data_IF_697607263956
#
_entry.id   IF_697607263956
#
_cell.length_a   1.000
_cell.length_b   1.000
_cell.length_c   1.000
_cell.angle_alpha   90.00
_cell.angle_beta   90.00
_cell.angle_gamma   90.00
#
_symmetry.space_group_name_H-M   'P 1'
#
loop_
_entity.id
_entity.type
_entity.pdbx_description
1 polymer ?
#
# COMPACT_ATOMS: atom_id res chain seq x y z
N UNK A 1 -27.82 -46.60 -27.54
CA UNK A 1 -29.00 -47.16 -27.37
C UNK A 1 -29.92 -48.01 -25.84
N UNK A 2 -30.13 -47.24 -25.28
CA UNK A 2 -30.96 -48.38 -24.40
C UNK A 2 -29.93 -48.76 -23.10
N UNK A 3 -30.49 -48.90 -21.77
CA UNK A 3 -31.83 -49.10 -21.05
C UNK A 3 -32.13 -48.56 -19.82
N UNK A 4 -32.84 -47.22 -19.65
CA UNK A 4 -33.00 -47.20 -18.22
C UNK A 4 -33.56 -48.25 -16.77
N UNK A 5 -32.83 -47.29 -15.94
CA UNK A 5 -34.58 -47.31 -14.94
C UNK A 5 -34.46 -46.72 -14.40
N UNK A 6 -35.56 -46.48 -13.34
CA UNK A 6 -35.49 -45.09 -12.08
C UNK A 6 -36.69 -45.54 -10.99
N UNK A 7 -36.90 -44.75 -10.04
CA UNK A 7 -37.38 -44.96 -8.72
C UNK A 7 -37.02 -43.98 -7.70
N UNK A 8 -38.13 -43.42 -6.60
CA UNK A 8 -37.59 -42.34 -5.83
C UNK A 8 -39.28 -42.63 -5.13
N UNK A 9 -39.10 -41.67 -3.77
CA UNK A 9 -40.23 -41.71 -2.09
C UNK A 9 -40.15 -42.57 -1.37
N UNK A 10 -39.82 -42.51 -0.48
CA UNK A 10 -40.79 -41.77 0.66
C UNK A 10 -40.54 -41.99 2.21
N UNK A 11 -40.82 -41.25 3.34
CA UNK A 11 -41.18 -40.22 3.88
C UNK A 11 -41.68 -40.25 5.33
N UNK A 12 -41.65 -38.96 5.67
CA UNK A 12 -42.13 -38.36 7.34
C UNK A 12 -41.41 -39.07 8.50
N UNK A 13 -41.28 -38.46 9.75
CA UNK A 13 -41.94 -37.24 10.51
C UNK A 13 -41.01 -36.44 11.45
N UNK A 14 -40.84 -35.57 11.66
CA UNK A 14 -41.90 -34.53 12.65
C UNK A 14 -42.00 -34.85 13.68
N UNK A 15 -41.67 -34.16 14.91
CA UNK A 15 -41.94 -33.63 16.25
C UNK A 15 -41.75 -32.28 16.48
N UNK A 16 -41.97 -31.71 18.22
CA UNK A 16 -41.85 -30.63 18.90
C UNK A 16 -41.85 -30.60 20.06
N UNK A 17 -41.13 -30.34 20.64
CA UNK A 17 -41.08 -29.60 22.24
C UNK A 17 -40.33 -28.01 22.19
N UNK A 18 -40.66 -27.77 23.49
CA UNK A 18 -40.40 -26.14 23.45
C UNK A 18 -39.96 -25.71 24.79
N UNK A 19 -40.08 -24.42 25.41
CA UNK A 19 -39.82 -23.74 26.53
C UNK A 19 -39.06 -24.51 27.61
N UNK A 20 -38.43 -24.00 28.35
CA UNK A 20 -38.64 -22.15 29.49
C UNK A 20 -37.34 -21.45 30.13
N UNK A 21 -37.82 -20.37 30.12
CA UNK A 21 -36.63 -19.88 31.03
C UNK A 21 -37.05 -19.44 32.26
N UNK A 22 -36.44 -19.45 33.47
CA UNK A 22 -36.68 -19.07 34.88
C UNK A 22 -34.78 -18.85 35.35
N UNK A 23 -34.68 -17.87 36.09
CA UNK A 23 -34.02 -16.98 37.01
C UNK A 23 -33.33 -17.80 38.13
N UNK A 24 -31.76 -17.55 38.52
CA UNK A 24 -31.80 -17.99 40.08
C UNK A 24 -30.43 -17.27 40.25
N UNK A 25 -29.88 -17.25 41.50
CA UNK A 25 -28.79 -16.08 41.81
C UNK A 25 -27.56 -16.84 41.96
N UNK A 26 -26.55 -15.88 42.36
CA UNK A 26 -25.09 -16.35 43.21
C UNK A 26 -25.50 -17.11 44.26
N UNK A 27 -24.42 -17.93 44.64
CA UNK A 27 -23.66 -17.93 45.75
C UNK A 27 -21.95 -18.62 45.89
N UNK A 28 -21.24 -18.01 46.59
CA UNK A 28 -19.46 -18.21 47.12
C UNK A 28 -19.33 -19.43 46.60
N UNK A 29 -17.80 -19.65 46.87
CA UNK A 29 -16.77 -20.73 47.20
C UNK A 29 -16.51 -22.31 47.07
N UNK A 30 -15.42 -21.90 45.82
CA UNK A 30 -13.94 -22.76 46.50
C UNK A 30 -13.76 -24.13 46.44
N UNK A 31 -13.16 -24.76 45.53
CA UNK A 31 -11.93 -25.84 45.88
C UNK A 31 -12.52 -27.40 45.52
N UNK A 32 -12.22 -27.88 44.36
CA UNK A 32 -11.26 -28.72 44.04
C UNK A 32 -10.75 -28.66 42.94
N UNK A 33 -9.73 -29.75 42.44
CA UNK A 33 -8.80 -29.78 41.57
C UNK A 33 -8.86 -30.55 40.11
N UNK A 34 -9.16 -29.65 39.23
CA UNK A 34 -8.62 -30.32 37.56
C UNK A 34 -9.21 -31.70 37.54
N UNK A 35 -10.25 -32.18 36.54
CA UNK A 35 -10.38 -32.85 35.28
C UNK A 35 -11.31 -32.31 34.27
N UNK A 36 -11.19 -33.01 32.91
CA UNK A 36 -11.75 -32.61 31.58
C UNK A 36 -12.38 -30.90 31.36
N UNK A 37 -12.31 -31.16 29.87
CA UNK A 37 -12.62 -30.01 28.77
C UNK A 37 -11.84 -28.84 28.94
N UNK A 38 -10.99 -28.33 28.05
CA UNK A 38 -11.71 -28.40 26.84
C UNK A 38 -10.48 -29.44 25.49
N UNK A 39 -11.68 -29.95 24.50
CA UNK A 39 -10.71 -30.24 23.47
C UNK A 39 -11.36 -30.14 22.04
N UNK A 40 -11.30 -28.80 21.59
CA UNK A 40 -12.01 -28.93 20.34
C UNK A 40 -10.66 -27.32 19.15
N UNK A 41 -10.67 -27.86 18.24
CA UNK A 41 -9.12 -26.79 17.82
C UNK A 41 -7.93 -27.71 17.98
N UNK A 42 -7.48 -28.48 17.30
CA UNK A 42 -6.06 -29.23 17.63
C UNK A 42 -5.83 -29.88 16.40
N UNK A 43 -6.49 -29.28 14.82
CA UNK A 43 -6.23 -30.28 13.75
C UNK A 43 -5.69 -29.07 12.73
N UNK A 44 -4.56 -29.63 12.10
CA UNK A 44 -4.27 -28.73 10.37
C UNK A 44 -3.63 -27.13 10.95
N UNK A 45 -2.53 -27.79 11.69
CA UNK A 45 -1.55 -26.13 11.44
C UNK A 45 0.11 -27.27 11.86
N UNK A 46 0.44 -27.96 11.07
CA UNK A 46 2.02 -28.44 11.02
C UNK A 46 2.79 -29.30 10.03
N UNK A 47 3.44 -28.22 9.29
CA UNK A 47 3.88 -28.90 7.70
C UNK A 47 4.56 -27.15 7.59
N UNK A 48 5.67 -27.23 7.40
CA UNK A 48 7.01 -28.03 7.55
C UNK A 48 8.18 -27.26 7.61
N UNK A 49 8.98 -27.59 8.12
CA UNK A 49 10.39 -27.06 8.65
C UNK A 49 11.18 -27.76 8.79
N UNK A 50 12.64 -27.78 8.08
CA UNK A 50 13.46 -28.91 7.34
C UNK A 50 15.16 -28.29 8.38
N UNK A 51 15.17 -28.90 9.80
CA UNK A 51 16.17 -29.14 10.56
C UNK A 51 15.72 -29.97 11.71
N UNK A 52 15.60 -31.09 11.71
CA UNK A 52 16.36 -32.39 12.92
C UNK A 52 16.79 -33.63 12.53
N UNK A 53 18.34 -32.72 12.81
CA UNK A 53 19.44 -33.76 13.67
C UNK A 53 20.84 -33.33 14.17
N UNK A 54 20.97 -33.21 15.15
CA UNK A 54 21.26 -33.36 15.77
C UNK A 54 20.94 -33.35 17.56
N UNK A 55 22.09 -34.05 18.58
CA UNK A 55 22.03 -33.84 20.05
C UNK A 55 20.35 -33.61 20.58
N UNK A 56 19.71 -35.09 20.96
CA UNK A 56 18.73 -35.28 22.14
C UNK A 56 20.12 -35.06 23.29
N UNK A 57 19.82 -34.01 24.10
CA UNK A 57 20.62 -34.01 25.51
C UNK A 57 19.51 -33.47 26.13
N UNK A 58 18.77 -34.25 27.94
CA UNK A 58 17.80 -33.36 28.10
C UNK A 58 18.36 -32.31 29.48
N UNK A 59 17.38 -31.66 29.23
CA UNK A 59 16.89 -30.19 30.49
C UNK A 59 15.78 -29.91 30.13
N UNK A 60 15.09 -29.58 31.65
CA UNK A 60 13.67 -29.05 32.22
C UNK A 60 13.57 -27.71 31.45
N UNK A 61 12.70 -27.30 30.58
CA UNK A 61 12.33 -25.99 30.72
C UNK A 61 11.00 -26.00 30.38
N UNK A 62 10.31 -24.61 31.44
CA UNK A 62 8.41 -24.73 31.79
C UNK A 62 7.82 -23.97 30.43
N UNK A 63 6.65 -24.83 30.13
CA UNK A 63 5.88 -24.88 29.68
C UNK A 63 4.88 -23.06 29.98
N UNK A 64 5.48 -22.58 30.73
CA UNK A 64 4.99 -20.75 30.80
C UNK A 64 5.63 -19.60 30.18
N UNK A 65 6.92 -20.55 28.98
CA UNK A 65 6.93 -18.91 28.70
C UNK A 65 6.17 -18.67 27.66
N UNK A 66 5.80 -19.91 26.27
CA UNK A 66 5.41 -19.34 25.21
C UNK A 66 3.98 -18.81 25.64
N UNK A 67 2.95 -18.88 26.29
CA UNK A 67 1.96 -18.27 26.61
C UNK A 67 1.76 -17.35 27.46
N UNK A 68 2.93 -16.61 27.47
CA UNK A 68 3.05 -15.27 28.18
C UNK A 68 3.21 -13.83 27.17
N UNK A 69 3.81 -14.16 25.92
CA UNK A 69 4.62 -13.50 24.66
C UNK A 69 2.89 -13.07 24.23
N UNK A 70 2.21 -13.54 23.62
CA UNK A 70 0.66 -13.62 23.10
C UNK A 70 -0.10 -12.94 23.78
N UNK A 71 -0.09 -13.12 24.62
CA UNK A 71 -1.38 -12.46 25.74
C UNK A 71 -1.07 -10.94 26.40
N UNK A 72 0.89 -10.62 25.93
CA UNK A 72 1.19 -8.90 26.25
C UNK A 72 0.61 -8.50 25.11
N UNK A 73 1.35 -8.56 23.84
CA UNK A 73 1.44 -8.50 22.30
C UNK A 73 -0.26 -7.86 21.87
N UNK A 74 -0.65 -8.93 22.27
CA UNK A 74 -2.70 -8.85 21.97
C UNK A 74 -3.42 -7.98 22.97
N UNK A 75 -2.93 -7.75 24.53
CA UNK A 75 -3.41 -6.51 24.80
C UNK A 75 -2.84 -5.01 24.79
N UNK A 76 -2.04 -5.25 24.50
CA UNK A 76 -0.61 -4.10 24.09
C UNK A 76 -1.06 -3.62 22.76
N UNK A 77 -1.50 -4.22 22.04
CA UNK A 77 -1.91 -4.31 20.34
C UNK A 77 -3.47 -3.15 20.97
N UNK A 78 -4.34 -4.21 21.48
CA UNK A 78 -5.44 -3.09 21.97
C UNK A 78 -5.36 -1.98 22.72
N UNK A 79 -4.48 -1.80 23.36
CA UNK A 79 -3.50 -0.21 24.03
C UNK A 79 -3.44 0.33 23.29
N UNK A 80 -2.45 0.10 22.10
CA UNK A 80 -2.28 1.18 20.78
C UNK A 80 -3.23 1.36 19.90
N UNK A 81 -4.16 0.32 19.77
CA UNK A 81 -5.43 0.63 19.26
C UNK A 81 -6.16 2.10 19.60
N UNK A 82 -6.56 1.58 21.28
CA UNK A 82 -7.07 2.86 21.96
C UNK A 82 -6.75 3.69 22.08
N UNK A 83 -5.57 4.08 22.31
CA UNK A 83 -4.77 5.55 21.90
C UNK A 83 -4.56 6.16 20.91
N UNK A 84 -4.97 5.44 19.55
CA UNK A 84 -5.15 5.67 17.87
C UNK A 84 -6.64 6.20 17.54
N UNK A 85 -7.59 5.10 18.26
CA UNK A 85 -9.05 5.36 17.96
C UNK A 85 -10.11 6.08 19.10
N UNK A 86 -9.85 7.25 18.32
CA UNK A 86 -11.05 8.60 18.90
C UNK A 86 -11.68 9.18 18.07
N UNK A 87 -12.99 8.50 18.12
CA UNK A 87 -13.60 9.21 16.21
C UNK A 87 -13.86 10.87 16.73
N UNK A 88 -13.18 11.69 15.49
CA UNK A 88 -13.50 13.16 15.40
C UNK A 88 -14.54 12.87 14.58
N UNK A 89 -16.05 12.83 14.92
CA UNK A 89 -17.31 12.83 13.94
C UNK A 89 -17.88 13.60 14.75
N UNK A 90 -17.74 15.02 14.69
CA UNK A 90 -18.96 16.25 14.80
C UNK A 90 -18.42 17.33 13.43
N UNK A 91 -20.05 18.09 13.46
CA UNK A 91 -19.87 18.78 11.97
C UNK A 91 -18.96 20.03 12.17
N UNK A 92 -18.35 20.46 10.97
CA UNK A 92 -17.69 21.97 10.88
C UNK A 92 -18.80 23.00 10.99
N UNK A 93 -19.11 23.63 11.22
CA UNK A 93 -20.15 25.01 11.99
C UNK A 93 -19.82 26.02 10.86
N UNK A 94 -20.19 26.54 10.70
CA UNK A 94 -20.53 28.02 9.61
C UNK A 94 -19.68 29.14 9.72
N UNK A 95 -18.96 29.50 9.38
CA UNK A 95 -18.49 31.30 9.76
C UNK A 95 -16.86 31.49 9.19
N UNK A 96 -17.10 32.10 8.20
CA UNK A 96 -16.00 32.85 7.25
C UNK A 96 -15.98 34.27 7.35
N UNK A 97 -14.55 35.02 8.11
CA UNK A 97 -14.79 36.49 7.94
C UNK A 97 -13.68 36.71 6.31
N UNK A 98 -14.38 37.37 5.42
CA UNK A 98 -13.81 37.72 4.16
C UNK A 98 -12.58 39.24 4.39
N UNK A 99 -11.22 38.02 4.37
CA UNK A 99 -9.96 39.00 4.89
C UNK A 99 -9.15 38.92 3.77
N UNK A 100 -9.14 40.04 2.24
CA UNK A 100 -7.95 40.02 1.34
C UNK A 100 -6.89 40.25 1.05
N UNK A 101 -5.81 39.60 1.26
CA UNK A 101 -4.52 39.94 1.27
C UNK A 101 -3.58 38.80 0.40
N UNK A 102 -3.70 39.71 -0.75
CA UNK A 102 -2.39 39.50 -1.53
C UNK A 102 -0.84 39.25 -1.18
N UNK A 103 -0.33 37.90 -0.38
CA UNK A 103 0.65 37.60 -0.56
C UNK A 103 1.27 37.22 -1.79
N UNK A 104 2.34 37.42 -1.80
CA UNK A 104 3.51 36.82 -3.13
C UNK A 104 3.19 35.46 -2.42
N UNK A 105 2.23 34.62 -3.62
CA UNK A 105 2.33 33.06 -3.09
C UNK A 105 2.99 32.31 -3.98
N UNK A 106 4.28 31.75 -2.83
CA UNK A 106 4.80 30.45 -3.30
C UNK A 106 3.99 29.56 -3.96
N UNK A 107 4.63 28.83 -4.91
CA UNK A 107 3.36 28.50 -5.99
C UNK A 107 3.04 27.26 -5.28
N UNK A 108 1.62 26.52 -4.74
CA UNK A 108 1.17 25.49 -4.29
C UNK A 108 1.71 24.47 -4.17
N UNK A 109 1.83 23.81 -3.92
CA UNK A 109 2.78 22.40 -3.45
C UNK A 109 1.68 21.27 -3.01
N UNK A 110 1.73 20.47 -3.85
CA UNK A 110 1.01 18.57 -3.30
C UNK A 110 1.65 17.83 -3.42
N UNK A 111 2.27 17.09 -2.30
CA UNK A 111 2.82 16.03 -2.26
C UNK A 111 2.12 14.90 -1.89
N UNK A 112 1.65 13.68 -2.69
CA UNK A 112 0.77 12.32 -2.93
C UNK A 112 2.16 11.45 -2.93
N UNK A 113 1.62 10.54 -1.82
CA UNK A 113 2.50 9.23 -1.56
C UNK A 113 1.97 8.25 -1.88
N UNK A 114 3.01 6.99 -2.68
CA UNK A 114 2.21 5.89 -2.38
C UNK A 114 2.92 5.11 -1.07
N UNK A 115 2.27 4.78 -0.09
CA UNK A 115 2.35 4.50 1.03
C UNK A 115 2.77 2.96 0.95
N UNK A 116 2.62 1.69 -0.18
CA UNK A 116 2.54 0.95 0.22
C UNK A 116 3.59 0.80 -0.02
N UNK A 117 4.34 1.55 -1.37
CA UNK A 117 5.87 1.83 -2.26
C UNK A 117 6.97 1.74 -0.64
N UNK A 118 6.37 3.07 -0.55
CA UNK A 118 7.25 3.55 0.99
C UNK A 118 7.12 2.47 2.15
N UNK A 119 6.61 1.76 2.07
CA UNK A 119 6.66 0.59 3.40
C UNK A 119 7.42 -0.34 3.06
N UNK A 120 7.13 -0.70 1.81
CA UNK A 120 7.59 -2.30 0.75
C UNK A 120 9.23 -1.56 0.88
N UNK A 121 9.63 -0.50 0.41
CA UNK A 121 11.29 -0.06 0.22
C UNK A 121 11.58 0.08 1.77
N UNK A 122 11.31 0.69 2.82
CA UNK A 122 11.64 0.85 4.49
C UNK A 122 11.77 -1.02 4.73
N UNK A 123 11.38 -1.86 4.52
CA UNK A 123 11.27 -3.27 4.82
C UNK A 123 12.27 -4.14 4.10
N UNK A 124 12.48 -3.89 2.81
CA UNK A 124 13.26 -4.74 1.71
C UNK A 124 15.11 -3.80 2.47
N UNK A 125 14.76 -2.38 2.60
CA UNK A 125 16.09 -1.43 3.32
C UNK A 125 16.63 -2.42 5.21
N UNK A 126 15.70 -3.00 5.59
CA UNK A 126 15.71 -3.58 6.59
C UNK A 126 16.47 -4.87 6.38
N UNK A 127 16.01 -5.75 5.56
CA UNK A 127 16.26 -6.86 5.46
C UNK A 127 17.78 -6.87 4.51
N UNK A 128 17.65 -6.17 3.93
CA UNK A 128 19.20 -6.19 3.25
C UNK A 128 20.26 -5.78 4.05
N UNK A 129 19.99 -5.21 5.10
CA UNK A 129 21.08 -4.70 5.97
C UNK A 129 21.28 -5.99 6.98
N UNK A 130 19.91 -6.47 7.38
CA UNK A 130 20.60 -7.93 8.16
C UNK A 130 20.97 -8.89 7.52
N UNK A 131 20.77 -9.22 6.24
CA UNK A 131 21.62 -10.22 5.54
C UNK A 131 22.85 -9.97 5.09
N UNK A 132 23.46 -8.77 4.75
CA UNK A 132 24.40 -7.99 4.30
C UNK A 132 25.73 -8.15 5.91
N UNK A 133 25.36 -9.08 7.29
CA UNK A 133 26.31 -9.38 8.03
C UNK A 133 26.21 -7.98 8.95
N UNK A 134 24.82 -6.63 8.94
CA UNK A 134 24.90 -6.22 9.78
C UNK A 134 24.26 -6.79 10.98
N UNK A 135 24.46 -7.38 12.13
CA UNK A 135 24.49 -7.45 13.28
C UNK A 135 23.62 -6.47 13.96
N UNK A 136 22.62 -5.75 13.96
CA UNK A 136 21.58 -5.66 15.00
C UNK A 136 21.76 -6.26 16.19
N UNK A 137 22.65 -6.77 16.89
CA UNK A 137 22.76 -7.40 18.05
C UNK A 137 21.57 -7.95 19.01
N UNK A 138 20.99 -6.64 19.01
CA UNK A 138 19.82 -5.91 19.79
C UNK A 138 18.30 -6.07 19.48
N UNK A 139 18.22 -6.16 18.20
CA UNK A 139 16.92 -6.53 17.76
C UNK A 139 16.01 -8.26 18.15
N UNK A 140 15.59 -8.53 18.85
CA UNK A 140 14.41 -9.58 18.98
C UNK A 140 13.80 -9.77 17.91
N UNK A 141 13.28 -10.57 17.42
CA UNK A 141 13.11 -11.51 16.09
C UNK A 141 12.12 -10.79 15.50
N UNK A 142 10.93 -10.43 16.78
CA UNK A 142 9.58 -9.58 16.83
C UNK A 142 9.85 -8.22 16.14
N UNK A 143 11.07 -7.70 16.05
CA UNK A 143 11.35 -6.01 15.86
C UNK A 143 11.08 -5.05 14.47
N UNK A 144 11.44 -6.15 13.33
CA UNK A 144 11.78 -5.71 12.02
C UNK A 144 10.89 -4.72 11.87
N UNK A 145 9.49 -4.80 12.07
CA UNK A 145 8.23 -3.88 11.94
C UNK A 145 8.48 -2.72 12.79
N UNK A 146 9.26 -2.47 13.43
CA UNK A 146 9.28 -1.25 14.40
C UNK A 146 10.75 -0.28 13.27
N UNK A 147 11.51 -1.33 12.82
CA UNK A 147 12.74 -0.54 12.30
C UNK A 147 11.83 -0.04 10.36
N UNK A 148 11.36 -0.80 10.00
CA UNK A 148 10.32 -0.40 8.86
C UNK A 148 9.67 0.53 9.16
N UNK A 149 8.38 0.95 10.04
CA UNK A 149 7.68 2.05 10.41
C UNK A 149 8.54 3.40 10.69
N UNK A 150 9.81 3.26 11.48
CA UNK A 150 10.65 4.21 12.00
C UNK A 150 11.52 4.83 9.99
N UNK A 151 11.66 3.55 9.26
CA UNK A 151 12.55 3.74 8.52
C UNK A 151 11.11 4.43 7.16
N UNK A 152 10.26 4.13 7.12
CA UNK A 152 9.08 4.34 6.75
C UNK A 152 8.51 6.16 6.52
N UNK A 153 8.51 6.26 8.08
CA UNK A 153 8.34 7.92 8.60
C UNK A 153 9.73 9.12 8.21
N UNK A 154 10.67 8.35 8.39
CA UNK A 154 12.22 9.02 8.31
C UNK A 154 11.72 9.74 6.80
N UNK A 155 11.32 8.70 6.01
CA UNK A 155 11.39 8.66 4.13
C UNK A 155 10.13 9.98 3.93
N UNK A 156 8.75 9.73 4.52
CA UNK A 156 7.49 10.35 4.65
C UNK A 156 8.20 12.24 4.86
N UNK A 157 9.00 11.73 6.14
CA UNK A 157 9.19 13.23 6.71
C UNK A 157 10.19 14.15 5.75
N UNK A 158 11.14 13.20 4.87
CA UNK A 158 12.24 13.98 4.31
C UNK A 158 11.32 14.82 3.00
N UNK A 159 9.72 14.07 2.72
CA UNK A 159 9.14 15.21 1.49
C UNK A 159 8.97 16.68 2.46
N UNK A 160 8.84 16.68 3.72
CA UNK A 160 8.93 17.84 4.13
C UNK A 160 9.85 18.88 3.56
N UNK A 161 11.12 18.63 3.49
CA UNK A 161 12.27 19.04 2.50
C UNK A 161 12.27 20.23 1.12
N UNK A 162 10.79 20.00 0.71
CA UNK A 162 10.07 20.26 -0.06
C UNK A 162 9.20 21.48 -0.08
N UNK A 163 9.00 21.90 0.97
CA UNK A 163 7.81 22.86 1.22
C UNK A 163 6.52 22.71 1.07
N UNK A 164 5.69 21.04 1.41
CA UNK A 164 4.63 20.84 0.87
C UNK A 164 3.90 21.81 1.41
N UNK A 165 2.59 22.40 0.84
CA UNK A 165 1.55 22.99 1.13
C UNK A 165 0.44 22.33 1.58
N UNK A 166 0.17 21.23 0.94
CA UNK A 166 -0.65 20.42 0.73
C UNK A 166 0.03 18.70 0.80
N UNK A 167 -0.63 17.64 1.43
CA UNK A 167 0.14 16.76 1.60
C UNK A 167 -1.37 15.30 1.86
N UNK A 168 -0.87 14.62 1.32
CA UNK A 168 -1.55 13.06 1.24
C UNK A 168 -0.88 11.76 1.27
N UNK A 169 -0.93 10.79 1.98
CA UNK A 169 -0.38 9.15 1.62
C UNK A 169 -1.61 8.61 1.52
N UNK A 170 -1.62 7.57 0.39
CA UNK A 170 -2.44 6.77 -0.37
C UNK A 170 -2.18 5.73 -0.10
N UNK A 171 -2.89 4.83 0.36
CA UNK A 171 -3.24 3.21 0.39
C UNK A 171 -3.53 2.37 -0.66
N UNK A 172 -3.38 0.87 -1.12
CA UNK A 172 -4.02 0.09 -1.24
C UNK A 172 -5.05 -0.24 -0.13
N UNK A 173 -6.46 -0.32 -0.52
CA UNK A 173 -7.42 -1.02 0.28
C UNK A 173 -7.63 -2.37 -0.12
N UNK A 174 -7.72 -3.07 0.99
CA UNK A 174 -7.65 -4.81 1.12
C UNK A 174 -8.65 -5.08 0.02
N UNK A 175 -9.04 -6.19 -1.05
CA UNK A 175 -9.86 -6.57 -1.79
C UNK A 175 -9.37 -6.63 -3.37
N UNK A 176 -10.49 -7.13 -3.94
CA UNK A 176 -10.62 -6.88 -5.48
C UNK A 176 -10.38 -5.65 -6.00
N UNK A 177 -9.70 -5.33 -7.20
CA UNK A 177 -10.24 -3.87 -8.02
C UNK A 177 -10.84 -4.05 -9.13
N UNK A 178 -11.27 -3.04 -10.52
CA UNK A 178 -11.65 -3.26 -11.33
C UNK A 178 -10.87 -3.72 -12.16
N UNK A 179 -9.56 -3.83 -12.32
CA UNK A 179 -8.21 -4.39 -12.83
C UNK A 179 -9.12 -6.24 -12.76
N UNK A 180 -8.71 -6.71 -11.78
CA UNK A 180 -9.43 -8.18 -11.33
C UNK A 180 -10.24 -8.71 -12.41
N UNK A 181 -11.31 -7.88 -12.21
CA UNK A 181 -12.85 -8.05 -13.03
C UNK A 181 -12.38 -7.90 -14.43
N UNK A 182 -11.60 -7.29 -14.93
CA UNK A 182 -11.49 -7.29 -16.75
C UNK A 182 -10.75 -8.45 -16.86
N UNK A 183 -9.44 -8.68 -16.25
CA UNK A 183 -8.83 -9.73 -16.21
C UNK A 183 -8.07 -10.63 -14.84
N UNK A 184 -8.93 -11.78 -14.95
CA UNK A 184 -8.84 -12.80 -13.53
C UNK A 184 -7.59 -13.05 -12.99
N UNK A 185 -6.31 -12.95 -14.02
CA UNK A 185 -4.82 -13.27 -14.08
C UNK A 185 -4.28 -12.02 -13.36
N UNK A 186 -4.18 -11.05 -13.37
CA UNK A 186 -3.74 -10.21 -13.00
C UNK A 186 -3.22 -10.21 -11.43
N UNK A 187 -1.86 -9.46 -11.54
CA UNK A 187 -1.11 -9.39 -10.13
C UNK A 187 -1.40 -10.83 -8.97
N UNK A 188 -1.67 -11.84 -9.76
CA UNK A 188 -1.89 -13.44 -9.52
C UNK A 188 -0.38 -13.79 -9.06
N UNK A 189 0.55 -13.57 -10.02
CA UNK A 189 2.27 -13.88 -9.83
C UNK A 189 2.79 -13.13 -8.85
N UNK A 190 2.43 -12.20 -8.01
CA UNK A 190 2.87 -11.18 -6.45
C UNK A 190 3.02 -12.32 -5.93
N UNK A 191 3.83 -12.25 -5.26
CA UNK A 191 3.99 -12.94 -4.15
C UNK A 191 3.35 -12.56 -2.69
N UNK A 192 2.73 -13.32 -1.33
CA UNK A 192 1.92 -12.55 -0.46
C UNK A 192 2.98 -11.11 0.31
N UNK A 193 1.90 -10.47 0.78
CA UNK A 193 2.09 -8.73 1.60
C UNK A 193 3.58 -9.90 2.68
N UNK A 194 4.44 -9.60 2.96
CA UNK A 194 5.24 -9.87 4.04
C UNK A 194 4.41 -9.24 5.24
N UNK A 195 4.39 -10.04 6.50
CA UNK A 195 3.86 -10.30 7.73
C UNK A 195 4.16 -8.77 8.37
N UNK A 196 5.51 -8.61 8.16
CA UNK A 196 6.23 -7.68 8.97
C UNK A 196 6.00 -6.47 8.38
N UNK A 197 5.77 -6.28 7.14
CA UNK A 197 4.71 -5.58 6.02
C UNK A 197 3.46 -5.05 6.47
N UNK A 198 2.52 -6.13 6.61
CA UNK A 198 0.75 -5.94 7.07
C UNK A 198 0.79 -5.40 8.79
N UNK A 199 2.06 -5.91 9.29
CA UNK A 199 2.25 -5.16 10.58
C UNK A 199 2.19 -3.63 10.37
N UNK A 200 3.37 -3.47 10.05
CA UNK A 200 4.12 -2.41 10.17
C UNK A 200 2.85 -0.98 8.89
N UNK A 201 2.25 -1.66 8.50
CA UNK A 201 0.62 -0.90 7.55
C UNK A 201 0.01 -0.48 9.23
N UNK A 202 -0.32 -1.33 10.27
CA UNK A 202 -1.20 -1.42 11.03
C UNK A 202 -1.14 -0.11 11.79
N UNK A 203 0.53 0.63 12.14
CA UNK A 203 0.87 1.15 13.00
C UNK A 203 1.69 2.50 12.03
N UNK A 204 1.87 2.84 10.73
CA UNK A 204 2.18 3.41 10.09
C UNK A 204 1.23 4.60 9.47
N UNK A 205 0.06 4.11 9.36
CA UNK A 205 -1.16 4.55 9.34
C UNK A 205 -1.69 6.10 10.48
N UNK A 206 -1.41 5.16 11.12
CA UNK A 206 -2.12 6.29 12.30
C UNK A 206 -1.07 7.22 13.05
N UNK A 207 0.52 6.40 12.97
CA UNK A 207 1.28 7.48 13.06
C UNK A 207 1.73 8.81 12.58
N UNK A 208 1.28 8.59 10.90
CA UNK A 208 1.09 9.82 10.29
C UNK A 208 -0.43 10.61 10.01
N UNK A 209 -1.69 9.74 10.45
CA UNK A 209 -2.86 10.50 10.96
C UNK A 209 -1.98 11.57 12.25
N UNK A 210 -1.37 11.11 13.13
CA UNK A 210 -0.86 11.87 14.38
C UNK A 210 0.02 12.77 13.98
N UNK A 211 0.34 12.83 13.07
CA UNK A 211 1.29 14.30 12.54
C UNK A 211 0.67 15.21 11.31
N UNK A 212 -0.87 15.26 11.22
CA UNK A 212 -1.60 15.92 10.71
C UNK A 212 -1.47 16.04 8.97
N UNK A 213 -1.16 14.27 8.74
CA UNK A 213 -1.14 14.18 7.05
C UNK A 213 -2.10 13.33 7.03
N UNK A 214 -3.01 13.71 5.70
CA UNK A 214 -4.25 13.07 5.54
C UNK A 214 -3.73 11.88 4.47
N UNK A 215 -4.82 10.77 5.23
CA UNK A 215 -4.52 9.40 4.78
C UNK A 215 -5.84 9.32 3.87
N UNK A 216 -5.28 8.30 2.28
CA UNK A 216 -6.69 7.63 1.81
C UNK A 216 -6.29 6.53 1.55
N UNK A 217 -8.02 6.06 1.65
CA UNK A 217 -7.99 4.43 1.03
C UNK A 217 -9.33 4.23 0.55
N UNK A 218 -9.27 3.61 -0.81
CA UNK A 218 -10.60 4.02 -1.73
C UNK A 218 -10.98 1.95 -1.90
N UNK A 219 -12.20 1.59 -1.64
CA UNK A 219 -12.29 0.50 -1.84
C UNK A 219 -12.62 0.09 -3.36
N UNK A 220 -12.08 -1.15 -3.57
CA UNK A 220 -12.84 -1.47 -5.40
C UNK A 220 -11.23 -0.89 -6.43
N UNK A 221 -10.46 0.22 -5.62
CA UNK A 221 -9.76 1.17 -6.44
C UNK A 221 -8.02 1.26 -6.22
N UNK A 222 -7.43 0.98 -7.02
CA UNK A 222 -5.89 0.78 -6.45
C UNK A 222 -5.35 2.04 -6.02
N UNK A 223 -4.57 2.30 -5.37
CA UNK A 223 -3.59 3.92 -4.81
C UNK A 223 -3.19 4.90 -5.94
N UNK A 224 -2.86 3.93 -6.85
CA UNK A 224 -2.11 4.76 -8.25
C UNK A 224 -3.42 5.20 -8.94
N UNK A 225 -4.85 4.60 -8.66
CA UNK A 225 -5.58 5.15 -9.58
C UNK A 225 -6.06 6.72 -9.10
N UNK A 226 -5.80 6.65 -7.64
CA UNK A 226 -6.40 7.28 -6.46
C UNK A 226 -5.27 8.94 -6.65
N UNK A 227 -4.04 8.62 -6.33
CA UNK A 227 -3.19 9.63 -7.10
C UNK A 227 -3.17 9.98 -8.39
N UNK A 228 -3.00 9.31 -9.63
CA UNK A 228 -3.34 9.86 -10.85
C UNK A 228 -4.98 10.99 -10.73
N UNK A 229 -6.17 10.47 -10.35
CA UNK A 229 -7.03 11.84 -10.43
C UNK A 229 -6.83 12.51 -9.63
N UNK A 230 -6.23 12.74 -8.46
CA UNK A 230 -5.63 13.49 -7.51
C UNK A 230 -4.93 14.32 -7.83
N UNK A 231 -3.90 13.80 -8.58
CA UNK A 231 -2.71 14.85 -9.29
C UNK A 231 -3.05 15.38 -10.38
N UNK A 232 -4.02 14.87 -11.47
CA UNK A 232 -4.40 15.81 -12.36
C UNK A 232 -5.62 16.64 -11.82
N UNK A 233 -6.43 16.48 -10.63
CA UNK A 233 -7.20 17.61 -10.03
C UNK A 233 -6.46 18.86 -9.39
N UNK A 234 -6.03 18.58 -9.20
CA UNK A 234 -4.66 19.38 -8.02
C UNK A 234 -4.11 20.32 -9.56
N UNK A 235 -3.59 19.76 -10.21
CA UNK A 235 -2.90 20.53 -11.68
C UNK A 235 -4.13 21.26 -12.21
N UNK A 236 -5.65 21.01 -12.03
CA UNK A 236 -6.72 21.98 -12.49
C UNK A 236 -6.68 23.30 -11.94
N UNK A 237 -6.42 22.97 -10.49
CA UNK A 237 -6.44 24.00 -9.41
C UNK A 237 -5.14 24.59 -9.61
N UNK A 238 -4.55 24.62 -10.32
CA UNK A 238 -2.95 25.47 -10.52
C UNK A 238 -2.18 25.32 -9.73
N UNK A 239 -1.73 23.50 -8.66
CA UNK A 239 -1.17 23.10 -7.96
C UNK A 239 0.09 22.27 -8.47
N UNK A 240 1.80 22.60 -8.24
CA UNK A 240 2.70 21.88 -8.75
C UNK A 240 2.97 20.22 -8.06
N UNK A 241 2.54 19.16 -8.71
CA UNK A 241 2.17 18.37 -8.05
C UNK A 241 3.26 17.56 -7.88
N UNK A 242 3.90 16.81 -6.80
CA UNK A 242 4.83 15.53 -6.67
C UNK A 242 4.28 14.15 -6.20
N UNK A 243 4.49 13.16 -7.20
CA UNK A 243 4.02 11.98 -6.98
C UNK A 243 4.87 11.30 -6.12
N UNK A 244 5.35 10.54 -4.89
CA UNK A 244 6.54 9.72 -4.38
C UNK A 244 5.95 8.32 -4.85
N UNK A 245 6.58 7.54 -5.69
CA UNK A 245 6.66 6.31 -5.89
C UNK A 245 8.13 5.73 -6.46
N UNK A 246 8.06 4.66 -6.63
CA UNK A 246 8.90 4.14 -7.50
C UNK A 246 8.30 3.79 -8.58
N UNK A 247 6.82 3.16 -8.65
CA UNK A 247 6.39 2.68 -9.70
C UNK A 247 6.70 3.41 -10.98
N UNK A 248 6.57 2.37 -12.29
CA UNK A 248 7.18 3.35 -13.52
C UNK A 248 5.25 3.33 -14.31
N UNK A 249 4.33 3.15 -13.84
CA UNK A 249 3.16 3.74 -14.65
C UNK A 249 2.58 4.88 -14.45
N UNK A 250 2.84 5.63 -12.86
CA UNK A 250 2.63 6.89 -12.93
C UNK A 250 3.64 7.64 -13.68
N UNK A 251 4.89 7.55 -14.74
CA UNK A 251 5.49 8.31 -15.87
C UNK A 251 3.77 8.15 -16.71
N UNK A 252 2.77 7.68 -16.91
CA UNK A 252 1.73 8.62 -17.73
C UNK A 252 1.35 9.93 -17.42
N UNK A 253 1.67 10.40 -15.92
CA UNK A 253 1.01 11.64 -15.13
C UNK A 253 2.39 13.01 -15.60
N UNK A 254 3.32 12.46 -15.90
CA UNK A 254 4.49 13.51 -16.20
C UNK A 254 3.96 14.48 -17.28
N UNK A 255 3.81 15.76 -16.06
CA UNK A 255 3.87 16.84 -17.45
C UNK A 255 4.17 18.18 -16.54
N UNK A 256 4.54 19.16 -16.99
CA UNK A 256 5.26 20.48 -16.31
C UNK A 256 4.87 20.77 -15.11
N UNK A 257 3.58 20.40 -14.45
CA UNK A 257 3.41 20.66 -13.16
C UNK A 257 3.59 19.11 -12.35
N UNK A 258 3.53 18.08 -13.00
CA UNK A 258 3.17 16.95 -12.32
C UNK A 258 4.75 16.41 -12.28
N UNK A 259 5.51 16.33 -11.50
CA UNK A 259 6.93 15.35 -11.57
C UNK A 259 6.98 14.13 -9.96
N UNK A 260 7.66 13.01 -10.66
CA UNK A 260 8.08 12.11 -9.47
C UNK A 260 9.05 12.16 -8.74
N UNK A 261 9.02 12.17 -7.53
CA UNK A 261 10.09 11.89 -6.72
C UNK A 261 10.74 10.48 -6.30
N UNK A 262 11.29 9.70 -7.30
CA UNK A 262 11.52 8.41 -7.25
C UNK A 262 12.95 8.21 -5.92
N UNK A 263 13.23 7.19 -5.65
CA UNK A 263 13.94 6.95 -4.79
C UNK A 263 15.44 6.41 -5.65
N UNK A 264 16.51 6.90 -4.67
CA UNK A 264 17.55 6.81 -5.31
C UNK A 264 17.66 5.06 -4.58
N UNK A 265 17.99 4.18 -5.84
CA UNK A 265 18.29 2.56 -5.30
C UNK A 265 19.94 2.04 -4.56
N UNK A 266 20.44 3.05 -4.06
CA UNK A 266 21.37 3.23 -3.34
C UNK A 266 21.79 4.75 -2.32
N UNK A 267 20.96 4.43 -0.91
CA UNK A 267 21.08 5.78 -0.11
C UNK A 267 19.45 6.34 0.49
N UNK A 268 19.83 7.02 0.68
CA UNK A 268 18.30 7.94 1.49
C UNK A 268 17.83 8.99 0.20
N UNK A 269 18.55 9.38 -0.76
CA UNK A 269 18.15 10.27 -1.56
C UNK A 269 17.19 9.85 -2.16
N UNK A 270 16.02 10.87 -2.78
CA UNK A 270 14.97 10.80 -4.28
C UNK A 270 15.30 11.73 -5.19
N UNK A 271 15.20 11.65 -6.63
CA UNK A 271 15.40 11.90 -7.39
C UNK A 271 13.99 12.45 -8.05
N UNK A 272 14.11 14.09 -8.38
CA UNK A 272 12.84 14.30 -9.27
C UNK A 272 12.78 14.00 -10.46
N UNK A 273 12.32 13.60 -11.50
CA UNK A 273 11.68 13.30 -12.39
C UNK A 273 10.84 13.55 -13.06
N UNK A 274 11.12 14.38 -14.26
CA UNK A 274 9.76 15.06 -14.91
C UNK A 274 10.20 14.67 -15.78
N UNK A 275 9.92 16.15 -17.11
CA UNK A 275 9.37 15.67 -18.86
C UNK A 275 10.82 15.54 -19.07
N UNK A 276 11.71 15.88 -18.96
CA UNK A 276 13.25 16.30 -18.92
C UNK A 276 13.98 14.83 -19.54
N UNK A 277 13.93 14.27 -18.09
CA UNK A 277 14.33 13.12 -17.77
C UNK A 277 13.45 12.10 -18.34
N UNK A 278 12.34 12.27 -18.34
CA UNK A 278 11.70 10.86 -19.63
C UNK A 278 11.58 10.95 -20.87
N UNK A 279 12.02 12.47 -21.58
CA UNK A 279 12.16 12.19 -23.22
C UNK A 279 13.58 12.21 -23.23
N UNK A 280 14.44 11.98 -22.21
CA UNK A 280 15.84 11.60 -22.49
C UNK A 280 15.51 9.87 -22.42
N UNK A 281 15.09 9.36 -21.43
CA UNK A 281 15.05 8.26 -20.99
C UNK A 281 14.61 7.26 -22.25
N UNK A 282 12.86 7.97 -23.11
CA UNK A 282 12.42 7.27 -23.66
C UNK A 282 11.98 7.53 -25.38
N UNK A 283 13.31 8.20 -25.69
CA UNK A 283 13.85 8.66 -26.79
C UNK A 283 12.73 9.63 -27.43
N UNK A 284 12.02 10.93 -26.78
CA UNK A 284 11.60 11.78 -27.33
C UNK A 284 10.07 11.29 -27.34
N UNK A 285 9.70 10.27 -27.07
CA UNK A 285 7.78 9.97 -26.76
C UNK A 285 7.63 11.11 -25.77
N UNK A 286 6.29 11.35 -25.84
CA UNK A 286 5.39 11.90 -24.96
C UNK A 286 4.76 11.14 -23.55
N UNK A 287 4.73 11.49 -22.15
CA UNK A 287 4.19 10.56 -21.49
C UNK A 287 3.26 10.03 -21.26
N UNK A 288 2.08 10.27 -22.22
CA UNK A 288 0.82 9.66 -22.86
C UNK A 288 0.97 8.83 -23.45
N UNK A 289 2.10 8.60 -24.27
CA UNK A 289 2.06 7.40 -25.20
C UNK A 289 2.91 6.44 -23.91
N UNK A 290 3.42 6.38 -22.85
CA UNK A 290 3.89 5.44 -22.37
C UNK A 290 2.94 4.01 -22.12
N UNK A 291 1.44 4.91 -22.30
CA UNK A 291 0.42 3.67 -21.92
C UNK A 291 1.06 2.66 -23.26
N UNK A 292 1.06 2.99 -24.62
CA UNK A 292 1.27 2.23 -25.61
C UNK A 292 2.72 1.18 -25.83
N UNK A 293 3.75 2.01 -24.84
CA UNK A 293 4.49 1.98 -24.82
C UNK A 293 4.37 0.05 -23.85
N UNK A 294 4.37 0.24 -23.28
CA UNK A 294 3.87 -0.86 -21.76
C UNK A 294 3.11 -1.93 -22.18
N UNK A 295 1.83 -1.54 -23.34
CA UNK A 295 0.82 -2.20 -23.98
C UNK A 295 1.02 -3.23 -25.01
N UNK A 296 2.12 -2.71 -25.41
CA UNK A 296 3.15 -3.30 -26.08
C UNK A 296 4.28 -4.67 -25.47
N UNK A 297 5.07 -4.13 -24.57
CA UNK A 297 6.10 -4.92 -23.98
C UNK A 297 5.35 -5.74 -22.72
N UNK A 298 4.07 -5.44 -22.27
CA UNK A 298 3.55 -5.96 -20.57
C UNK A 298 3.68 -5.85 -19.66
N UNK A 299 3.71 -6.20 -18.47
CA UNK A 299 4.68 -6.68 -17.45
C UNK A 299 4.36 -7.97 -16.56
N UNK A 300 5.68 -8.39 -16.87
CA UNK A 300 5.83 -9.61 -16.23
C UNK A 300 5.44 -9.67 -14.11
N UNK A 301 5.43 -8.43 -13.67
CA UNK A 301 5.67 -8.18 -12.28
C UNK A 301 3.80 -8.41 -11.78
N UNK A 302 3.55 -7.83 -12.89
CA UNK A 302 1.74 -7.83 -12.47
C UNK A 302 1.08 -8.77 -13.44
N UNK A 303 1.70 -9.49 -13.98
CA UNK A 303 1.70 -10.82 -15.23
C UNK A 303 0.25 -10.16 -16.00
N UNK A 304 0.49 -9.19 -16.87
CA UNK A 304 -0.11 -8.27 -18.21
C UNK A 304 0.59 -9.07 -18.92
N UNK A 305 -0.20 -9.76 -19.86
CA UNK A 305 0.47 -9.86 -21.16
C UNK A 305 1.16 -8.73 -22.04
N UNK A 306 1.75 -9.01 -23.22
CA UNK A 306 2.53 -8.23 -23.96
C UNK A 306 2.79 -9.08 -25.23
N UNK A 307 3.34 -8.21 -26.46
CA UNK A 307 3.25 -8.80 -27.90
C UNK A 307 4.49 -9.55 -28.01
N UNK A 308 4.32 -10.74 -28.51
CA UNK A 308 5.31 -11.74 -28.74
C UNK A 308 6.53 -11.15 -29.49
N UNK A 309 8.16 -11.34 -28.92
CA UNK A 309 8.96 -10.34 -29.39
C UNK A 309 8.99 -9.10 -29.60
N UNK A 310 7.97 -8.13 -28.66
CA UNK A 310 8.46 -6.61 -28.61
C UNK A 310 7.57 -6.59 -27.44
N UNK A 311 10.08 -6.48 -26.78
CA UNK A 311 10.12 -5.80 -25.71
C UNK A 311 10.35 -4.42 -25.36
N UNK A 312 10.34 -3.42 -24.42
CA UNK A 312 10.46 -2.10 -24.34
C UNK A 312 10.93 -1.26 -25.28
N UNK A 313 12.41 -1.68 -25.28
CA UNK A 313 13.33 -1.08 -26.71
C UNK A 313 12.70 -1.29 -28.22
N UNK A 314 11.54 -1.89 -28.47
CA UNK A 314 11.24 -2.44 -29.44
C UNK A 314 9.91 -1.28 -29.69
N UNK A 315 9.04 -1.23 -28.66
CA UNK A 315 8.09 -0.76 -28.21
C UNK A 315 8.09 0.90 -28.46
N UNK A 316 9.08 1.28 -27.73
CA UNK A 316 9.42 2.50 -27.75
C UNK A 316 9.46 2.97 -29.48
N UNK A 317 10.39 2.50 -29.99
CA UNK A 317 10.71 2.56 -31.61
C UNK A 317 9.20 2.44 -32.55
N UNK A 318 8.47 1.60 -31.98
CA UNK A 318 7.03 1.59 -32.86
C UNK A 318 6.29 2.51 -32.33
N UNK A 319 6.16 2.93 -31.32
CA UNK A 319 5.25 4.06 -30.98
C UNK A 319 5.16 5.45 -31.18
N UNK A 320 7.06 5.34 -31.58
CA UNK A 320 8.12 6.73 -31.96
C UNK A 320 7.40 7.10 -33.58
N UNK A 321 7.36 5.92 -34.18
CA UNK A 321 7.13 5.82 -35.33
C UNK A 321 5.58 5.69 -36.12
N UNK A 322 4.54 5.20 -35.66
CA UNK A 322 3.16 5.14 -35.51
C UNK A 322 2.08 6.14 -34.83
N UNK A 323 2.91 6.49 -33.40
CA UNK A 323 1.76 7.79 -32.30
C UNK A 323 1.67 7.01 -31.62
N UNK A 324 0.58 5.66 -32.04
CA UNK A 324 -0.02 5.26 -30.83
C UNK A 324 -0.22 3.76 -31.35
N UNK A 325 -0.49 2.41 -30.19
CA UNK A 325 -1.23 1.35 -30.69
C UNK A 325 -2.20 1.43 -31.55
N UNK A 326 -3.29 2.22 -31.62
CA UNK A 326 -4.49 1.87 -32.48
C UNK A 326 -3.81 2.07 -33.82
N UNK A 327 -2.86 3.24 -34.29
CA UNK A 327 -2.17 3.38 -35.86
C UNK A 327 -1.48 2.18 -35.67
N UNK A 328 -0.66 1.84 -35.11
CA UNK A 328 0.19 0.93 -35.11
C UNK A 328 0.14 -0.89 -35.60
N UNK A 329 -1.55 -0.63 -35.03
CA UNK A 329 -2.57 -2.03 -35.50
C UNK A 329 -3.10 -1.85 -36.83
N UNK A 330 -3.26 -0.98 -37.14
CA UNK A 330 -4.08 -0.43 -38.24
C UNK A 330 -2.96 -0.76 -39.52
N UNK A 331 -1.62 -0.21 -39.14
CA UNK A 331 -0.65 -0.52 -40.26
C UNK A 331 0.60 -1.69 -39.91
N UNK A 332 0.22 -2.55 -39.05
CA UNK A 332 0.84 -3.43 -38.93
C UNK A 332 1.63 -4.72 -40.28
N UNK A 333 0.76 -4.66 -40.96
CA UNK A 333 1.20 -5.20 -42.43
C UNK A 333 2.37 -4.82 -42.69
N UNK A 334 2.60 -3.33 -42.32
CA UNK A 334 4.11 -2.07 -42.98
C UNK A 334 5.09 -2.13 -42.40
N UNK A 335 4.92 -3.04 -40.77
CA UNK A 335 6.09 -3.04 -39.40
C UNK A 335 7.25 -3.53 -39.86
N UNK A 336 8.21 -2.92 -40.19
CA UNK A 336 9.81 -3.82 -40.71
C UNK A 336 10.24 -4.80 -39.25
N UNK A 337 9.81 -6.08 -39.67
CA UNK A 337 9.97 -7.34 -38.85
C UNK A 337 9.40 -8.09 -38.56
N UNK A 338 9.83 -9.50 -39.29
CA UNK A 338 8.43 -10.78 -39.42
C UNK A 338 8.28 -10.73 -38.26
N UNK A 339 9.20 -11.15 -37.19
CA UNK A 339 8.91 -11.08 -35.59
C UNK A 339 7.91 -10.54 -34.67
N UNK A 340 8.26 -9.39 -35.07
CA UNK A 340 7.26 -7.86 -34.93
C UNK A 340 5.58 -7.91 -35.06
N UNK A 341 5.84 -7.92 -36.59
CA UNK A 341 4.94 -7.61 -37.68
C UNK A 341 3.68 -9.14 -37.02
N UNK A 342 4.39 -10.26 -36.82
CA UNK A 342 3.62 -11.77 -36.87
C UNK A 342 3.34 -11.80 -35.31
N UNK A 343 3.48 -11.23 -34.40
CA UNK A 343 3.15 -10.92 -33.33
C UNK A 343 1.93 -9.96 -32.88
N UNK A 344 1.98 -8.21 -33.75
CA UNK A 344 1.27 -7.73 -33.93
C UNK A 344 -0.35 -8.18 -34.55
N UNK A 345 -0.04 -9.52 -35.22
CA UNK A 345 -1.03 -9.83 -36.17
C UNK A 345 -1.64 -11.35 -35.06
N UNK A 346 -1.24 -11.75 -34.31
CA UNK A 346 -1.69 -13.03 -33.63
C UNK A 346 -2.20 -12.22 -32.02
N UNK A 347 -1.33 -11.25 -31.47
CA UNK A 347 -1.81 -10.60 -30.27
C UNK A 347 -2.44 -9.41 -30.02
N UNK A 348 -3.12 -9.26 -31.01
CA UNK A 348 -3.43 -7.69 -31.26
C UNK A 348 -4.66 -7.51 -29.88
N UNK A 349 -5.82 -8.93 -29.62
CA UNK A 349 -6.52 -8.62 -28.46
C UNK A 349 -5.99 -8.42 -27.17
N UNK A 350 -4.41 -9.00 -27.31
CA UNK A 350 -3.60 -9.09 -25.73
C UNK A 350 -2.89 -7.34 -25.46
N UNK A 351 -2.50 -7.00 -26.76
CA UNK A 351 -2.20 -5.43 -26.60
C UNK A 351 -3.65 -4.48 -26.36
N UNK A 352 -4.41 -4.76 -27.09
CA UNK A 352 -5.58 -3.90 -26.16
C UNK A 352 -6.19 -3.99 -24.67
N UNK A 353 -5.76 -5.29 -24.37
CA UNK A 353 -6.40 -5.79 -23.23
C UNK A 353 -5.56 -5.40 -22.36
N UNK A 354 -3.88 -5.37 -22.67
CA UNK A 354 -2.90 -4.97 -21.90
C UNK A 354 -2.84 -3.72 -21.99
N UNK A 355 -3.46 -2.60 -22.62
CA UNK A 355 -3.52 -1.29 -22.79
C UNK A 355 -4.98 -0.68 -22.08
N UNK A 356 -5.41 -1.50 -21.30
CA UNK A 356 -6.93 -1.20 -20.91
C UNK A 356 -6.68 -1.27 -19.19
N UNK A 357 -5.52 -2.54 -19.18
CA UNK A 357 -5.08 -3.05 -17.98
C UNK A 357 -3.77 -1.83 -17.18
N UNK A 358 -2.81 -1.46 -18.18
CA UNK A 358 -1.61 -0.26 -17.74
C UNK A 358 -2.33 1.33 -17.68
N UNK A 359 -3.68 1.27 -18.32
CA UNK A 359 -3.83 2.85 -18.67
C UNK A 359 -4.05 3.00 -16.72
N UNK A 360 -3.73 3.82 -16.59
CA UNK A 360 -4.15 4.91 -15.32
C UNK A 360 -4.96 5.57 -15.24
N UNK A 361 -6.02 5.52 -14.29
CA UNK A 361 -7.26 6.60 -14.44
C UNK A 361 -6.96 7.70 -13.54
N UNK A 362 -7.25 8.89 -14.42
CA UNK A 362 -7.38 10.25 -13.73
C UNK A 362 -8.44 11.02 -13.89
N UNK A 363 -9.59 9.88 -13.82
CA UNK A 363 -11.26 10.62 -13.98
C UNK A 363 -12.03 9.93 -13.02
N UNK A 364 -11.46 9.49 -12.04
CA UNK A 364 -12.55 8.89 -11.07
C UNK A 364 -13.19 9.63 -10.33
N UNK A 365 -14.56 9.45 -10.48
CA UNK A 365 -16.06 10.08 -10.22
C UNK A 365 -16.18 10.78 -8.86
N UNK A 366 -16.46 11.78 -8.54
CA UNK A 366 -16.45 12.67 -7.00
C UNK A 366 -17.29 11.53 -5.71
N UNK A 367 -18.30 10.42 -6.55
CA UNK A 367 -18.80 9.95 -5.32
C UNK A 367 -17.86 8.69 -5.43
N UNK A 368 -16.84 8.04 -5.75
CA UNK A 368 -15.60 7.28 -5.53
C UNK A 368 -14.46 8.22 -4.77
N UNK A 369 -14.08 9.33 -4.85
CA UNK A 369 -13.13 10.69 -4.13
C UNK A 369 -13.85 11.74 -3.97
N UNK A 370 -14.97 11.73 -2.73
CA UNK A 370 -15.38 12.84 -2.22
C UNK A 370 -14.02 14.05 -2.11
N UNK A 371 -13.54 13.99 -2.63
CA UNK A 371 -12.00 14.52 -1.71
C UNK A 371 -11.40 15.79 -2.84
N UNK A 372 -11.16 17.24 -2.23
CA UNK A 372 -10.88 18.38 -3.05
C UNK A 372 -9.24 18.22 -3.17
N UNK A 373 -8.65 19.24 -4.03
CA UNK A 373 -7.65 19.74 -3.26
C UNK A 373 -6.92 20.23 -1.80
N UNK A 374 -8.50 21.00 -1.45
CA UNK A 374 -7.78 21.37 -0.20
C UNK A 374 -8.37 20.70 0.80
N UNK A 375 -8.75 19.44 0.70
CA UNK A 375 -8.90 17.97 1.91
C UNK A 375 -6.97 17.98 2.40
N UNK A 376 -6.22 18.29 1.79
CA UNK A 376 -4.71 17.95 1.89
C UNK A 376 -3.89 18.83 2.34
N UNK A 377 -4.67 20.41 2.64
CA UNK A 377 -3.94 21.32 2.82
C UNK A 377 -3.15 20.27 4.80
N UNK A 378 -1.80 20.42 4.58
CA UNK A 378 -1.37 20.06 5.68
C UNK A 378 -1.50 21.10 6.39
N UNK A 379 -1.52 21.14 7.81
CA UNK A 379 -1.78 21.02 9.11
C UNK A 379 -0.88 20.69 10.11
N UNK A 380 -0.06 21.37 10.70
CA UNK A 380 0.53 20.44 12.44
C UNK A 380 -0.89 20.26 13.57
N UNK A 381 -0.34 18.99 13.67
CA UNK A 381 -1.54 18.46 14.82
C UNK A 381 -1.57 19.25 15.68
N UNK A 382 -2.92 19.33 16.33
CA UNK A 382 -3.52 20.41 16.89
C UNK A 382 -2.67 20.13 18.75
N UNK A 383 -2.46 19.11 19.35
CA UNK A 383 -1.97 18.38 20.32
C UNK A 383 -0.61 19.15 20.54
N UNK A 384 0.10 20.10 19.56
CA UNK A 384 1.54 19.92 19.38
C UNK A 384 1.84 18.42 19.39
N UNK A 385 1.39 17.66 18.57
CA UNK A 385 2.21 16.46 18.09
C UNK A 385 2.13 15.00 19.52
N UNK A 386 1.53 15.64 20.66
CA UNK A 386 1.54 14.94 21.50
C UNK A 386 1.40 12.92 21.42
N UNK A 387 -0.10 12.77 20.52
CA UNK A 387 0.14 11.62 20.23
C UNK A 387 1.19 10.69 19.66
N UNK A 388 1.41 11.41 18.64
CA UNK A 388 2.89 10.72 17.38
C UNK A 388 3.71 10.60 18.17
N UNK A 389 4.29 12.08 19.15
CA UNK A 389 5.39 11.44 20.21
C UNK A 389 5.24 10.45 20.96
N UNK A 390 3.86 10.03 21.87
CA UNK A 390 3.58 8.76 22.57
C UNK A 390 3.94 7.35 21.69
N UNK A 391 3.13 7.72 20.47
CA UNK A 391 3.65 6.44 19.63
C UNK A 391 4.63 5.88 19.25
N UNK A 392 5.42 6.88 18.49
CA UNK A 392 6.83 6.41 18.37
C UNK A 392 7.45 6.07 19.41
N UNK A 393 7.34 6.50 20.91
CA UNK A 393 8.02 6.26 21.99
C UNK A 393 7.65 4.72 22.57
N UNK A 394 6.17 4.01 22.33
CA UNK A 394 5.58 3.41 22.67
C UNK A 394 6.17 2.12 21.93
N UNK A 395 6.00 2.30 19.92
CA UNK A 395 7.08 1.78 19.03
C UNK A 395 8.54 1.69 19.22
N UNK A 396 9.46 2.56 19.65
CA UNK A 396 10.85 2.94 20.70
C UNK A 396 11.02 1.80 21.52
N UNK A 397 10.40 1.34 22.50
CA UNK A 397 10.66 0.58 23.64
C UNK A 397 10.56 -1.02 23.03
N UNK A 398 10.89 -0.86 21.79
CA UNK A 398 10.93 -2.68 20.77
C UNK A 398 12.43 -2.16 20.17
N UNK A 399 13.18 -1.45 20.30
CA UNK A 399 14.10 -1.57 18.91
C UNK A 399 15.27 -0.47 20.10
N UNK A 400 16.63 -0.86 19.90
CA UNK A 400 17.45 -0.12 20.45
C UNK A 400 18.52 1.10 19.64
N UNK A 401 18.75 2.25 20.12
CA UNK A 401 18.89 3.30 19.47
C UNK A 401 18.36 4.45 19.06
N UNK A 402 18.72 5.64 18.35
CA UNK A 402 18.61 6.78 18.42
C UNK A 402 17.44 7.21 17.20
N UNK A 403 16.43 6.32 16.91
CA UNK A 403 15.61 6.58 15.88
C UNK A 403 14.16 7.24 16.68
N UNK A 404 13.61 7.27 17.66
CA UNK A 404 12.96 7.86 18.30
C UNK A 404 12.89 9.52 18.47
N UNK A 405 14.38 9.79 18.84
CA UNK A 405 15.02 11.18 19.35
C UNK A 405 15.02 11.80 17.84
N UNK A 406 15.80 11.01 16.54
CA UNK A 406 15.70 11.70 15.27
C UNK A 406 14.22 12.12 14.46
N UNK A 407 13.61 11.12 15.07
CA UNK A 407 11.70 11.12 14.66
C UNK A 407 11.15 12.52 15.10
N UNK A 408 11.43 12.77 16.20
CA UNK A 408 10.87 13.34 17.21
C UNK A 408 11.61 15.02 16.63
N UNK A 409 12.54 14.85 16.62
CA UNK A 409 13.62 16.07 16.66
C UNK A 409 12.95 16.68 15.24
N UNK A 410 12.73 16.13 13.78
CA UNK A 410 12.36 15.84 12.95
C UNK A 410 10.98 16.76 12.73
N UNK A 411 10.10 16.29 12.77
CA UNK A 411 8.52 16.17 13.37
C UNK A 411 8.49 17.65 14.37
N UNK A 412 9.38 17.68 15.31
CA UNK A 412 9.39 18.99 16.18
C UNK A 412 9.79 20.19 15.05
N UNK A 413 11.19 20.22 14.37
CA UNK A 413 11.69 21.07 13.41
C UNK A 413 10.44 21.53 12.38
N UNK A 414 9.42 20.42 11.86
CA UNK A 414 8.74 20.70 10.29
C UNK A 414 7.19 21.41 10.96
N UNK A 415 6.54 21.14 11.89
CA UNK A 415 5.37 21.77 12.81
C UNK A 415 5.57 23.23 13.32
N UNK A 416 7.10 22.71 13.67
CA UNK A 416 7.76 24.84 13.73
C UNK A 416 8.11 25.74 12.22
N UNK A 417 7.94 25.34 11.01
CA UNK A 417 7.57 25.75 9.71
C UNK A 417 6.04 26.37 9.16
N UNK A 418 5.52 25.25 10.28
CA UNK A 418 3.89 25.57 9.23
C UNK A 418 3.12 25.70 10.95
N UNK A 419 3.48 26.48 11.47
CA UNK A 419 3.26 27.78 12.56
C UNK A 419 3.79 29.04 12.47
#
# INVERSE_FOLDING_TARGET
MATSFAMRVSSSKIEKIRFNVHTLRMDSLHQIHASALVNVCCQNFCTYSRTLRACVGAAKLSSSACLYGDHKTSLMQAQIKKIISLPDDQPLAQGLPSASQKSVQNPTRLILIDGKAVVYRAYFKIMAKLQHGGHMHDASDDSDWVLTVFTALSTVLKTFELVPSHMGVIFDHPGLTFRHAIYSNYKLNRSPTPDTVVQSLGYIKPALAAMGIRIVEVPGVEADDVIGTLAVNAVKEGAKVRVVSTDKDFFQLISPNIRLLRFVQHGSGMVSFGLEEFHQRFDGLDPSQFVDVLSLAGDRIDNIPGVRGIGEKTAIKLIKAYGSLENLLKERNSVKGKIASNGLQADEGEALLSKRLVTLRTDLPPYIIPLTFKDFLYRPPQDKGEHFLRAIKVMGSFVEGQFVADLERRSKHIWLQYN
#
